data_IF_690589429460
#
_entry.id   IF_690589429460
#
_cell.length_a   1.000
_cell.length_b   1.000
_cell.length_c   1.000
_cell.angle_alpha   90.00
_cell.angle_beta   90.00
_cell.angle_gamma   90.00
#
_symmetry.space_group_name_H-M   'P 1'
#
loop_
_entity.id
_entity.type
_entity.pdbx_description
1 polymer ?
#
# COMPACT_ATOMS: atom_id res chain seq x y z
N UNK A 1 17.61 24.69 9.52
CA UNK A 1 18.79 25.98 9.99
C UNK A 1 17.61 27.48 9.76
N UNK A 2 17.99 28.24 10.82
CA UNK A 2 16.86 29.55 11.09
C UNK A 2 17.35 30.63 9.89
N UNK A 3 19.13 30.78 10.01
CA UNK A 3 19.07 31.73 8.73
C UNK A 3 20.83 31.32 9.15
N UNK A 4 21.60 31.62 7.47
CA UNK A 4 23.22 31.62 7.20
C UNK A 4 23.11 32.67 6.20
N UNK A 5 24.34 33.21 6.96
CA UNK A 5 24.81 34.17 5.44
C UNK A 5 25.36 33.44 4.51
N UNK A 6 25.04 34.43 3.47
CA UNK A 6 25.62 34.01 2.28
C UNK A 6 26.94 32.85 1.91
N UNK A 7 27.64 33.59 2.59
CA UNK A 7 29.06 32.77 2.51
C UNK A 7 29.44 31.43 3.35
N UNK A 8 29.08 31.72 4.24
CA UNK A 8 28.03 30.81 5.44
C UNK A 8 27.55 29.56 4.67
N UNK A 9 26.39 29.99 4.03
CA UNK A 9 25.56 28.76 2.66
C UNK A 9 26.39 28.06 2.50
N UNK A 10 27.37 28.95 1.52
CA UNK A 10 28.09 28.34 -0.04
C UNK A 10 29.40 27.26 0.75
N UNK A 11 29.86 28.08 1.96
CA UNK A 11 30.84 26.99 2.45
C UNK A 11 30.25 25.85 3.01
N UNK A 12 28.63 25.47 3.63
CA UNK A 12 28.18 24.59 3.97
C UNK A 12 27.32 23.66 3.19
N UNK A 13 27.21 24.08 2.06
CA UNK A 13 26.72 23.58 0.76
C UNK A 13 27.41 22.69 -0.23
N UNK A 14 28.84 22.58 0.14
CA UNK A 14 29.92 22.11 -0.59
C UNK A 14 30.32 20.51 0.63
N UNK A 15 30.01 20.55 1.74
CA UNK A 15 30.02 19.64 2.98
C UNK A 15 28.70 18.88 2.63
N UNK A 16 27.28 19.56 2.92
CA UNK A 16 26.18 18.79 3.67
C UNK A 16 25.10 19.51 2.58
N UNK A 17 24.21 18.34 2.38
CA UNK A 17 22.25 18.74 2.08
C UNK A 17 21.87 20.07 2.72
N UNK A 18 20.74 20.38 1.70
CA UNK A 18 19.76 21.65 2.29
C UNK A 18 19.45 21.35 3.86
N UNK A 19 19.15 19.62 3.86
CA UNK A 19 18.88 19.37 5.70
C UNK A 19 20.14 19.33 6.37
N UNK A 20 20.82 18.82 6.31
CA UNK A 20 22.27 18.61 7.08
C UNK A 20 22.90 17.27 7.15
N UNK A 21 22.46 16.28 5.97
CA UNK A 21 22.68 15.31 5.49
C UNK A 21 24.37 15.36 4.75
N UNK A 22 25.33 14.57 5.43
CA UNK A 22 26.47 14.81 4.71
C UNK A 22 27.21 14.24 3.04
N UNK A 23 27.65 14.77 2.21
CA UNK A 23 27.68 14.14 1.14
C UNK A 23 29.11 13.20 0.78
N UNK A 24 29.80 13.07 2.16
CA UNK A 24 30.87 12.12 2.04
C UNK A 24 30.94 11.44 3.42
N UNK A 25 30.43 12.09 4.39
CA UNK A 25 30.42 10.93 5.43
C UNK A 25 29.08 10.20 5.49
N UNK A 26 29.32 8.56 5.33
CA UNK A 26 28.35 8.05 5.84
C UNK A 26 27.25 8.20 7.09
N UNK A 27 26.12 7.98 7.33
CA UNK A 27 25.23 8.78 8.51
C UNK A 27 24.85 7.29 8.86
N UNK A 28 24.69 7.50 10.33
CA UNK A 28 23.76 6.82 11.27
C UNK A 28 22.38 6.87 11.45
N UNK A 29 21.70 6.30 11.96
CA UNK A 29 20.45 6.27 13.08
C UNK A 29 19.96 7.51 13.25
N UNK A 30 20.97 7.97 14.25
CA UNK A 30 21.39 9.15 14.73
C UNK A 30 21.06 10.37 14.36
N UNK A 31 22.04 10.53 13.09
CA UNK A 31 21.86 11.61 12.31
C UNK A 31 20.98 11.85 11.08
N UNK A 32 20.54 10.53 10.89
CA UNK A 32 19.55 10.59 10.46
C UNK A 32 18.07 10.92 10.54
N UNK A 33 17.91 10.31 11.43
CA UNK A 33 16.85 10.85 12.91
C UNK A 33 16.44 12.77 13.07
N UNK A 34 17.84 13.06 12.81
CA UNK A 34 17.97 14.55 12.82
C UNK A 34 17.73 15.17 12.08
N UNK A 35 18.15 14.54 10.49
CA UNK A 35 18.13 15.01 9.57
C UNK A 35 16.18 15.67 9.01
N UNK A 36 15.84 14.08 9.45
CA UNK A 36 14.45 13.88 9.02
C UNK A 36 14.08 15.05 10.07
N UNK A 37 13.77 15.28 11.02
CA UNK A 37 13.35 15.84 11.86
C UNK A 37 13.30 17.61 11.71
N UNK A 38 14.51 17.73 10.64
CA UNK A 38 14.39 19.19 10.01
C UNK A 38 13.53 19.19 8.82
N UNK A 39 13.09 18.34 8.19
CA UNK A 39 12.55 18.19 6.92
C UNK A 39 11.17 18.79 7.16
N UNK A 40 10.61 19.87 7.08
CA UNK A 40 8.74 20.15 6.91
C UNK A 40 8.34 19.28 6.33
N UNK A 41 6.66 19.65 6.83
CA UNK A 41 5.60 18.61 6.23
C UNK A 41 5.39 19.38 4.58
N UNK A 42 6.75 18.45 3.60
CA UNK A 42 6.47 18.66 1.93
C UNK A 42 5.45 17.55 1.69
N UNK A 43 4.51 18.12 1.12
CA UNK A 43 3.88 17.13 -0.38
C UNK A 43 4.82 17.32 -1.39
N UNK A 44 5.02 15.80 -1.22
CA UNK A 44 5.99 15.08 -2.62
C UNK A 44 5.35 13.98 -3.25
N UNK A 45 5.09 13.97 -4.63
CA UNK A 45 4.54 12.96 -4.94
C UNK A 45 5.53 11.66 -5.49
N UNK A 46 5.67 11.03 -4.46
CA UNK A 46 6.96 9.76 -4.17
C UNK A 46 5.94 8.48 -4.17
N UNK A 47 5.91 7.66 -5.23
CA UNK A 47 6.02 6.37 -5.55
C UNK A 47 6.96 5.49 -4.91
N UNK A 48 5.83 5.15 -3.58
CA UNK A 48 6.55 4.30 -2.39
C UNK A 48 6.68 2.95 -2.97
N UNK A 49 6.37 2.45 -4.43
CA UNK A 49 6.01 1.22 -4.59
C UNK A 49 7.59 1.38 -5.71
N UNK A 50 7.75 2.22 -6.31
CA UNK A 50 9.08 2.27 -7.28
C UNK A 50 10.07 2.39 -6.51
N UNK A 51 10.19 2.99 -5.16
CA UNK A 51 11.41 2.51 -4.48
C UNK A 51 11.15 1.20 -3.68
N UNK A 52 10.62 0.85 -3.57
CA UNK A 52 10.80 -0.81 -2.87
C UNK A 52 11.01 -1.59 -4.18
N UNK A 53 10.81 -1.56 -5.55
CA UNK A 53 11.53 -2.13 -6.24
C UNK A 53 12.37 -2.12 -6.66
N UNK A 54 12.98 -0.89 -6.65
CA UNK A 54 14.41 -0.45 -6.72
C UNK A 54 15.67 -0.82 -6.46
N UNK A 55 15.03 -0.79 -4.63
CA UNK A 55 15.91 -1.53 -3.82
C UNK A 55 15.78 -3.05 -3.22
N UNK A 56 14.51 -3.51 -4.20
CA UNK A 56 14.13 -4.67 -3.55
C UNK A 56 13.68 -4.80 -2.13
N UNK A 57 12.67 -4.11 -1.56
CA UNK A 57 12.04 -4.45 -0.79
C UNK A 57 10.18 -4.76 -0.80
N UNK A 58 10.44 -5.14 -1.94
CA UNK A 58 8.77 -5.16 -2.85
C UNK A 58 8.06 -6.85 -2.07
N UNK A 59 9.14 -7.64 -1.52
CA UNK A 59 8.59 -8.84 -0.87
C UNK A 59 8.41 -8.94 0.41
N UNK A 60 9.19 -7.74 1.00
CA UNK A 60 8.76 -7.41 2.72
C UNK A 60 7.43 -7.77 3.06
N UNK A 61 7.51 -8.17 4.16
CA UNK A 61 5.93 -8.96 5.01
C UNK A 61 4.73 -7.32 5.15
N UNK A 62 5.68 -6.54 5.27
CA UNK A 62 5.02 -4.84 5.23
C UNK A 62 4.25 -4.21 3.82
N UNK A 63 4.99 -5.12 2.78
CA UNK A 63 4.67 -4.39 1.67
C UNK A 63 4.12 -4.97 0.32
N UNK A 64 4.38 -6.73 0.52
CA UNK A 64 4.06 -7.75 -0.03
C UNK A 64 2.28 -7.84 -0.90
N UNK A 65 1.77 -6.51 -0.05
CA UNK A 65 0.36 -6.51 -1.29
C UNK A 65 0.10 -4.86 -1.77
N UNK A 66 1.88 -4.06 -1.79
CA UNK A 66 1.43 -3.03 -2.66
C UNK A 66 1.31 -2.83 -4.15
N UNK A 67 1.61 -3.81 -4.62
CA UNK A 67 1.14 -4.26 -5.84
C UNK A 67 -1.09 -4.05 -6.67
N UNK A 68 -1.19 -4.55 -5.68
CA UNK A 68 -2.66 -5.01 -5.86
C UNK A 68 -3.07 -3.63 -5.10
N UNK A 69 -4.53 -3.96 -5.78
CA UNK A 69 -5.55 -2.57 -5.38
C UNK A 69 -6.83 -3.91 -5.25
N UNK A 70 -7.77 -4.25 -4.13
CA UNK A 70 -8.46 -4.56 -3.57
C UNK A 70 -10.16 -4.26 -3.62
N UNK A 71 -10.87 -4.68 -3.70
CA UNK A 71 -11.78 -4.60 -3.32
C UNK A 71 -12.52 -5.48 -2.41
N UNK A 72 -12.80 -5.42 -1.13
CA UNK A 72 -13.70 -6.22 -0.24
C UNK A 72 -15.17 -5.89 -0.13
N UNK A 73 -15.80 -7.14 -0.14
CA UNK A 73 -17.52 -7.68 -0.20
C UNK A 73 -17.97 -7.19 1.06
N UNK A 74 -18.16 -6.09 1.10
CA UNK A 74 -18.31 -6.28 2.63
C UNK A 74 -19.78 -5.23 3.11
N UNK A 75 -20.49 -4.78 1.35
CA UNK A 75 -21.53 -3.85 1.28
C UNK A 75 -22.65 -5.28 1.00
N UNK A 76 -23.69 -4.11 1.38
CA UNK A 76 -25.17 -4.71 1.10
C UNK A 76 -25.63 -4.60 -0.50
N UNK A 77 -25.03 -4.02 -1.11
CA UNK A 77 -24.96 -3.64 -2.46
C UNK A 77 -23.81 -3.28 -3.02
N UNK A 78 -23.24 -4.04 -4.50
CA UNK A 78 -21.51 -4.22 -4.44
C UNK A 78 -21.69 -2.83 -5.20
N UNK A 79 -20.41 -2.16 -4.29
CA UNK A 79 -19.94 -0.89 -4.64
C UNK A 79 -20.95 0.62 -4.18
N UNK A 80 -21.66 0.22 -3.09
CA UNK A 80 -22.44 0.99 -2.24
C UNK A 80 -21.87 1.20 -1.09
N UNK A 81 -20.92 2.52 -0.96
CA UNK A 81 -20.47 2.40 0.69
C UNK A 81 -21.28 2.70 1.64
N UNK A 82 -22.53 3.25 1.13
CA UNK A 82 -23.54 3.63 2.42
C UNK A 82 -24.15 2.22 2.88
N UNK A 83 -24.08 0.87 2.18
CA UNK A 83 -24.94 -0.11 2.50
C UNK A 83 -23.96 -1.08 3.24
N UNK A 84 -22.64 -0.89 4.20
CA UNK A 84 -22.26 -1.36 4.95
C UNK A 84 -22.72 -2.44 5.64
N UNK A 85 -21.88 -3.65 5.74
CA UNK A 85 -22.42 -4.62 6.28
C UNK A 85 -21.81 -4.43 7.77
N UNK A 86 -22.50 -4.28 8.92
CA UNK A 86 -22.04 -4.30 10.30
C UNK A 86 -21.20 -5.36 10.81
N UNK A 87 -19.90 -5.75 11.00
CA UNK A 87 -19.51 -6.72 11.74
C UNK A 87 -18.54 -7.91 10.92
N UNK A 88 -18.77 -8.05 9.82
CA UNK A 88 -18.26 -8.55 8.32
C UNK A 88 -16.71 -8.67 8.79
N UNK A 89 -15.80 -9.97 9.06
CA UNK A 89 -14.71 -10.51 9.06
C UNK A 89 -13.98 -9.86 7.80
N UNK A 90 -14.57 -9.41 7.26
CA UNK A 90 -13.87 -8.84 5.92
C UNK A 90 -13.13 -7.60 6.36
N UNK A 91 -14.10 -6.77 6.92
CA UNK A 91 -13.33 -5.67 7.22
C UNK A 91 -11.57 -5.83 8.32
N UNK A 92 -11.72 -6.53 9.37
CA UNK A 92 -10.23 -6.88 9.71
C UNK A 92 -9.81 -7.27 8.82
N UNK A 93 -9.86 -8.23 7.51
CA UNK A 93 -8.90 -8.57 6.24
C UNK A 93 -8.33 -7.32 5.66
N UNK A 94 -9.25 -6.20 4.93
CA UNK A 94 -8.89 -5.58 4.48
C UNK A 94 -8.15 -4.63 5.35
N UNK A 95 -8.57 -4.09 6.41
CA UNK A 95 -7.18 -3.85 7.14
C UNK A 95 -6.04 -4.03 7.24
N UNK A 96 -6.01 -5.79 7.36
CA UNK A 96 -4.94 -6.08 7.47
C UNK A 96 -4.08 -6.04 6.09
N UNK A 97 -5.06 -6.40 4.75
CA UNK A 97 -4.54 -6.12 3.41
C UNK A 97 -3.74 -4.61 3.37
N UNK A 98 -4.28 -3.85 3.63
CA UNK A 98 -4.15 -2.07 4.00
C UNK A 98 -2.59 -2.36 5.05
N UNK A 99 -2.40 -2.58 5.88
CA UNK A 99 -1.30 -2.32 6.85
C UNK A 99 -0.03 -3.36 6.18
N UNK A 100 -0.44 -4.75 5.63
CA UNK A 100 0.68 -5.40 4.29
C UNK A 100 0.77 -4.41 3.57
N UNK A 101 0.35 -2.99 3.03
CA UNK A 101 1.03 -2.03 1.80
C UNK A 101 -0.13 -2.35 0.89
N UNK A 102 -1.24 -2.89 0.84
CA UNK A 102 -2.16 -2.92 -0.30
C UNK A 102 -2.97 -2.14 -0.29
N UNK A 103 -3.72 -1.69 -1.54
CA UNK A 103 -4.56 -0.19 -1.59
C UNK A 103 -5.87 -1.31 -1.72
N UNK A 104 -6.52 -0.75 -0.88
CA UNK A 104 -8.07 -1.37 -0.42
C UNK A 104 -9.33 -0.15 -1.26
N UNK A 105 -10.41 -0.33 -1.86
CA UNK A 105 -10.87 0.45 -2.60
C UNK A 105 -12.49 0.36 -1.73
N UNK A 106 -13.39 1.30 -1.73
CA UNK A 106 -14.63 1.04 -1.42
C UNK A 106 -15.86 0.75 -2.42
N UNK A 107 -15.08 1.43 -4.33
CA UNK A 107 -15.71 0.99 -5.12
C UNK A 107 -15.53 0.28 -5.92
N UNK A 108 -15.93 -0.76 -6.49
CA UNK A 108 -15.79 -1.87 -7.26
C UNK A 108 -15.26 -1.21 -8.90
N UNK A 109 -14.19 -0.61 -9.20
CA UNK A 109 -13.99 0.35 -10.39
C UNK A 109 -12.64 -0.36 -10.92
N UNK A 110 -12.67 0.24 -13.11
CA UNK A 110 -11.48 -0.03 -13.38
C UNK A 110 -10.23 0.49 -12.66
N UNK A 111 -9.33 -1.30 -12.84
CA UNK A 111 -7.83 -1.26 -11.71
C UNK A 111 -7.77 -2.07 -10.44
N UNK A 112 -9.13 -2.03 -9.63
CA UNK A 112 -8.96 -3.02 -9.37
C UNK A 112 -8.63 -4.70 -9.47
N UNK A 113 -7.56 -5.24 -8.95
CA UNK A 113 -6.91 -6.11 -9.27
C UNK A 113 -7.74 -7.96 -8.73
N UNK A 114 -8.17 -7.67 -7.51
CA UNK A 114 -8.43 -8.43 -6.86
C UNK A 114 -9.67 -8.14 -6.06
N UNK A 115 -11.05 -9.38 -5.38
CA UNK A 115 -12.42 -8.96 -5.10
C UNK A 115 -11.84 -9.95 -4.01
N UNK A 116 -12.19 -9.62 -2.47
CA UNK A 116 -12.25 -10.92 -1.63
C UNK A 116 -13.53 -10.80 -1.35
N UNK A 117 -13.79 -11.97 -0.97
CA UNK A 117 -15.11 -12.91 -0.46
C UNK A 117 -15.05 -13.30 0.81
N UNK A 118 -16.08 -13.59 1.13
CA UNK A 118 -16.14 -14.57 2.69
C UNK A 118 -17.02 -15.67 2.40
N UNK A 119 -17.79 -15.71 1.58
CA UNK A 119 -18.67 -17.08 1.22
C UNK A 119 -19.01 -16.66 -0.18
N UNK A 120 -19.59 -17.61 -1.09
CA UNK A 120 -19.76 -17.57 -2.46
C UNK A 120 -21.16 -16.81 -3.11
N UNK A 121 -22.23 -16.18 -2.18
CA UNK A 121 -23.39 -15.87 -2.16
C UNK A 121 -23.47 -15.06 -3.45
N UNK A 122 -22.66 -13.96 -3.23
CA UNK A 122 -22.43 -12.80 -4.42
C UNK A 122 -22.05 -13.16 -5.57
N UNK A 123 -21.22 -14.75 -5.70
CA UNK A 123 -20.22 -14.80 -6.52
C UNK A 123 -21.02 -14.22 -8.28
N UNK A 124 -22.12 -15.20 -8.69
CA UNK A 124 -22.98 -15.05 -10.20
C UNK A 124 -22.91 -13.18 -10.05
N UNK A 125 -23.24 -12.11 -9.30
CA UNK A 125 -23.23 -11.06 -9.22
C UNK A 125 -21.49 -10.18 -9.50
N UNK A 126 -20.87 -10.51 -8.71
CA UNK A 126 -19.70 -10.19 -9.38
C UNK A 126 -18.69 -10.84 -10.54
N UNK A 127 -18.98 -12.17 -11.04
CA UNK A 127 -18.68 -12.75 -12.05
C UNK A 127 -19.36 -11.98 -13.33
N UNK A 128 -20.53 -11.44 -13.00
CA UNK A 128 -21.54 -10.61 -13.93
C UNK A 128 -20.63 -9.09 -14.10
N UNK A 129 -20.69 -8.67 -13.51
CA UNK A 129 -20.17 -7.43 -13.09
C UNK A 129 -18.68 -7.45 -13.99
N UNK A 130 -17.57 -8.24 -13.23
CA UNK A 130 -16.33 -8.67 -13.84
C UNK A 130 -16.44 -8.44 -15.49
N UNK A 131 -17.79 -9.00 -16.46
CA UNK A 131 -17.82 -8.54 -17.64
C UNK A 131 -17.32 -7.46 -18.39
N UNK A 132 -17.81 -6.89 -17.36
CA UNK A 132 -18.05 -5.06 -18.14
C UNK A 132 -16.96 -4.36 -17.66
N UNK A 133 -15.72 -5.29 -17.15
CA UNK A 133 -14.40 -4.32 -16.87
C UNK A 133 -13.36 -4.97 -17.63
N UNK A 134 -12.62 -4.28 -18.27
CA UNK A 134 -11.49 -3.83 -19.26
C UNK A 134 -10.50 -4.81 -18.65
N UNK A 135 -9.76 -4.58 -18.13
CA UNK A 135 -8.93 -5.30 -16.90
C UNK A 135 -9.58 -6.56 -16.04
N UNK A 136 -9.61 -7.39 -15.91
CA UNK A 136 -10.50 -8.94 -15.23
C UNK A 136 -10.31 -8.81 -13.59
N UNK A 137 -10.54 -8.02 -12.91
CA UNK A 137 -10.23 -8.36 -11.29
C UNK A 137 -10.21 -10.14 -11.30
N UNK A 138 -9.48 -10.29 -10.15
CA UNK A 138 -9.36 -12.17 -9.65
C UNK A 138 -10.20 -11.66 -8.84
N UNK A 139 -11.59 -13.19 -8.10
CA UNK A 139 -12.22 -13.09 -7.04
C UNK A 139 -11.43 -14.38 -6.49
N UNK A 140 -11.67 -13.99 -5.53
CA UNK A 140 -10.64 -14.86 -3.96
C UNK A 140 -11.00 -15.19 -2.62
N UNK A 141 -10.77 -15.89 -2.04
CA UNK A 141 -11.33 -15.79 -0.59
C UNK A 141 -10.46 -15.48 -0.40
N UNK A 142 -10.83 -14.73 1.14
CA UNK A 142 -10.79 -13.61 2.02
C UNK A 142 -9.44 -14.35 2.73
N UNK A 143 -9.27 -15.89 2.67
CA UNK A 143 -8.23 -16.49 3.40
C UNK A 143 -6.81 -16.28 2.75
N UNK A 144 -6.39 -15.85 1.37
CA UNK A 144 -5.67 -15.83 0.60
C UNK A 144 -4.86 -14.71 1.43
N UNK A 145 -5.72 -13.60 2.18
CA UNK A 145 -4.73 -12.61 2.94
C UNK A 145 -4.47 -12.77 4.16
N UNK A 146 -4.91 -13.78 5.09
CA UNK A 146 -4.64 -14.25 6.56
C UNK A 146 -3.36 -14.92 6.18
N UNK A 147 -3.54 -15.98 5.15
CA UNK A 147 -2.64 -17.29 4.95
C UNK A 147 -0.84 -16.81 4.45
N UNK A 148 -1.09 -15.78 3.60
CA UNK A 148 0.17 -14.85 2.93
C UNK A 148 1.00 -14.10 4.36
N UNK A 149 -0.26 -13.37 5.16
CA UNK A 149 0.26 -12.91 6.35
C UNK A 149 1.23 -13.99 7.59
N UNK A 150 0.42 -15.19 7.53
CA UNK A 150 0.44 -16.31 8.35
C UNK A 150 2.37 -16.66 8.03
N UNK A 151 2.39 -16.97 6.28
CA UNK A 151 3.26 -17.22 5.75
C UNK A 151 4.60 -16.18 5.96
N UNK A 152 4.16 -15.16 6.27
CA UNK A 152 5.38 -14.20 5.99
C UNK A 152 5.85 -13.52 4.79
N UNK A 153 4.64 -13.98 3.85
CA UNK A 153 5.01 -13.65 2.07
C UNK A 153 4.11 -13.58 1.70
N UNK A 154 4.18 -13.48 0.36
CA UNK A 154 2.70 -13.74 -0.63
C UNK A 154 2.51 -14.94 -1.60
N UNK A 155 1.27 -15.40 -0.75
CA UNK A 155 0.92 -17.08 -1.36
C UNK A 155 0.37 -16.56 -3.06
N UNK A 156 0.27 -17.83 -3.95
CA UNK A 156 -0.34 -17.98 -5.26
C UNK A 156 -1.95 -17.86 -4.72
N UNK A 157 -2.44 -16.63 -5.52
CA UNK A 157 -3.53 -15.99 -5.40
C UNK A 157 -4.38 -17.22 -6.35
N UNK A 158 -4.29 -17.95 -7.16
CA UNK A 158 -4.47 -19.21 -7.75
C UNK A 158 -5.51 -20.31 -7.33
N UNK A 159 -4.54 -20.49 -5.97
CA UNK A 159 -5.32 -21.66 -5.00
C UNK A 159 -6.36 -21.30 -3.88
N UNK A 160 -6.69 -19.87 -4.17
CA UNK A 160 -7.69 -19.13 -3.35
C UNK A 160 -9.28 -18.47 -4.28
N UNK A 161 -8.83 -18.73 -5.76
CA UNK A 161 -9.54 -18.57 -6.60
C UNK A 161 -11.60 -19.24 -6.74
N UNK A 162 -12.42 -18.58 -6.94
CA UNK A 162 -13.51 -18.72 -6.28
C UNK A 162 -14.12 -18.13 -7.63
#
# INVERSE_FOLDING_TARGET
MIHMSPTTREHFAKEYDSYGDSYFLDTDEQQLREVFGRIGDVEADVDVAQVEDRYGFSDLPTSMFRPFTAYADMFADIGEPETLIPATSLKIRALEFRFHGGKVVERLEEGVSHVLIEDQTRLLDLRTLRRCFRRKFKIVKHTWVTDSIKAGGLLDDREYLV
#
